data_IF_661202654817
#
_entry.id   IF_661202654817
#
_cell.length_a   1.000
_cell.length_b   1.000
_cell.length_c   1.000
_cell.angle_alpha   90.00
_cell.angle_beta   90.00
_cell.angle_gamma   90.00
#
_symmetry.space_group_name_H-M   'P 1'
#
loop_
_entity.id
_entity.type
_entity.pdbx_description
1 polymer ?
#
# COMPACT_ATOMS: atom_id res chain seq x y z
N UNK A 1 -62.44 5.52 -27.85
CA UNK A 1 -63.22 4.47 -26.79
C UNK A 1 -61.69 3.09 -27.15
N UNK A 2 -60.89 2.93 -26.72
CA UNK A 2 -60.10 1.43 -26.68
C UNK A 2 -59.45 1.69 -25.11
N UNK A 3 -59.71 1.69 -23.91
CA UNK A 3 -59.06 1.21 -22.79
C UNK A 3 -57.82 0.54 -23.52
N UNK A 4 -56.78 0.69 -23.60
CA UNK A 4 -55.55 -0.04 -23.01
C UNK A 4 -55.08 -0.13 -21.39
N UNK A 5 -56.23 -1.04 -20.34
CA UNK A 5 -55.54 -0.72 -19.09
C UNK A 5 -54.13 -2.02 -19.79
N UNK A 6 -53.30 -1.22 -19.48
CA UNK A 6 -51.34 -1.87 -19.03
C UNK A 6 -52.08 -2.18 -17.47
N UNK A 7 -52.02 -3.82 -17.28
CA UNK A 7 -51.64 -4.18 -16.44
C UNK A 7 -50.41 -3.49 -15.51
N UNK A 8 -50.62 -3.67 -13.98
CA UNK A 8 -49.56 -3.04 -12.78
C UNK A 8 -48.62 -4.20 -13.37
N UNK A 9 -47.57 -3.17 -13.68
CA UNK A 9 -46.17 -3.92 -13.99
C UNK A 9 -45.34 -4.68 -12.24
N UNK A 10 -45.50 -5.67 -12.57
CA UNK A 10 -44.92 -6.69 -11.48
C UNK A 10 -43.64 -5.58 -10.39
N UNK A 11 -43.95 -5.22 -9.38
CA UNK A 11 -42.72 -4.74 -8.63
C UNK A 11 -42.48 -5.72 -8.24
N UNK A 12 -41.45 -6.09 -8.63
CA UNK A 12 -40.50 -6.91 -8.05
C UNK A 12 -39.47 -6.48 -6.83
N UNK A 13 -40.20 -6.96 -5.66
CA UNK A 13 -39.26 -6.78 -3.83
C UNK A 13 -38.45 -7.54 -4.18
N UNK A 14 -37.25 -7.60 -5.47
CA UNK A 14 -36.24 -8.06 -4.92
C UNK A 14 -35.06 -6.75 -4.17
N UNK A 15 -34.38 -7.40 -3.43
CA UNK A 15 -33.00 -6.89 -2.82
C UNK A 15 -32.50 -6.08 -3.72
N UNK A 16 -32.72 -5.18 -4.39
CA UNK A 16 -31.77 -4.61 -5.13
C UNK A 16 -30.21 -4.05 -4.62
N UNK A 17 -29.15 -4.76 -4.21
CA UNK A 17 -27.86 -4.08 -3.68
C UNK A 17 -27.85 -2.38 -4.58
N UNK A 18 -27.83 -1.39 -3.77
CA UNK A 18 -28.29 -0.10 -4.29
C UNK A 18 -26.77 0.32 -4.76
N UNK A 19 -25.81 -0.29 -4.22
CA UNK A 19 -24.27 0.49 -3.99
C UNK A 19 -23.76 -0.69 -4.50
N UNK A 20 -23.32 -1.49 -5.69
CA UNK A 20 -22.57 -3.15 -5.50
C UNK A 20 -21.23 -2.21 -5.63
N UNK A 21 -20.60 -0.81 -6.13
CA UNK A 21 -19.11 -0.91 -5.65
C UNK A 21 -18.59 -0.74 -4.26
N UNK A 22 -19.41 0.05 -3.08
CA UNK A 22 -19.51 0.14 -2.21
C UNK A 22 -19.66 -1.52 -1.03
N UNK A 23 -20.26 -2.03 -1.75
CA UNK A 23 -20.51 -3.67 -0.70
C UNK A 23 -19.22 -4.42 -1.54
N UNK A 24 -19.01 -4.72 -2.33
CA UNK A 24 -17.50 -5.08 -2.69
C UNK A 24 -16.68 -5.15 -2.43
N UNK A 25 -16.52 -3.71 -2.45
CA UNK A 25 -14.95 -2.33 -1.61
C UNK A 25 -15.04 -3.11 -0.25
N UNK A 26 -15.98 -2.75 0.57
CA UNK A 26 -15.76 -3.11 1.92
C UNK A 26 -15.91 -4.93 2.31
N UNK A 27 -16.50 -5.51 1.53
CA UNK A 27 -16.23 -6.51 1.57
C UNK A 27 -14.68 -7.44 1.24
N UNK A 28 -14.11 -6.52 0.38
CA UNK A 28 -12.75 -6.83 0.01
C UNK A 28 -11.90 -6.18 1.04
N UNK A 29 -12.20 -4.83 1.18
CA UNK A 29 -11.36 -4.39 2.72
C UNK A 29 -11.62 -5.59 3.97
N UNK A 30 -12.87 -6.12 4.26
CA UNK A 30 -12.80 -6.47 5.40
C UNK A 30 -12.50 -8.14 5.23
N UNK A 31 -12.03 -8.85 3.74
CA UNK A 31 -11.66 -10.18 4.33
C UNK A 31 -9.64 -9.93 3.73
N UNK A 32 -8.97 -8.70 3.44
CA UNK A 32 -8.23 -8.06 3.62
C UNK A 32 -7.39 -7.95 4.90
N UNK A 33 -8.26 -7.23 6.16
CA UNK A 33 -8.19 -7.38 7.31
C UNK A 33 -8.29 -8.71 7.96
N UNK A 34 -9.13 -9.64 8.07
CA UNK A 34 -9.38 -10.68 8.12
C UNK A 34 -7.53 -11.72 8.09
N UNK A 35 -7.24 -11.60 6.77
CA UNK A 35 -5.94 -11.98 6.21
C UNK A 35 -4.58 -11.78 7.05
N UNK A 36 -4.49 -10.01 6.81
CA UNK A 36 -3.50 -9.52 7.74
C UNK A 36 -3.60 -10.10 9.14
N UNK A 37 -4.58 -10.19 10.33
CA UNK A 37 -5.03 -10.36 10.72
C UNK A 37 -4.41 -12.12 11.25
N UNK A 38 -5.12 -12.88 10.00
CA UNK A 38 -4.55 -14.21 10.69
C UNK A 38 -3.38 -14.10 10.35
N UNK A 39 -2.06 -13.78 8.96
CA UNK A 39 -0.89 -13.65 9.15
C UNK A 39 0.01 -13.24 10.01
N UNK A 40 -1.02 -11.95 10.81
CA UNK A 40 -0.14 -11.63 11.93
C UNK A 40 -0.20 -12.06 13.08
N UNK A 41 -1.11 -13.61 13.44
CA UNK A 41 -0.94 -14.20 15.03
C UNK A 41 -0.06 -14.99 15.49
N UNK A 42 0.75 -15.00 14.74
CA UNK A 42 2.42 -15.62 14.72
C UNK A 42 3.39 -14.62 15.96
N UNK A 43 3.10 -12.95 14.87
CA UNK A 43 3.94 -12.31 15.54
C UNK A 43 3.45 -12.40 17.39
N UNK A 44 4.36 -11.17 18.02
CA UNK A 44 4.65 -11.52 19.65
C UNK A 44 3.90 -9.99 19.73
N UNK A 45 2.76 -10.46 20.73
CA UNK A 45 1.77 -8.74 20.63
C UNK A 45 2.31 -7.92 21.65
N UNK A 46 1.74 -6.74 22.42
CA UNK A 46 1.55 -6.25 23.46
C UNK A 46 2.24 -7.13 24.31
N UNK A 47 3.34 -6.56 25.34
CA UNK A 47 3.80 -7.16 26.52
C UNK A 47 3.63 -5.76 27.06
N UNK A 48 2.99 -5.69 28.57
CA UNK A 48 2.61 -4.44 29.13
C UNK A 48 2.37 -2.95 28.16
N UNK A 49 3.23 -2.14 28.40
CA UNK A 49 3.27 -0.56 28.18
C UNK A 49 4.37 -1.32 26.84
N UNK A 50 4.81 -2.09 26.28
CA UNK A 50 5.82 -2.47 25.32
C UNK A 50 5.19 -2.50 23.93
N UNK A 51 4.97 -1.94 22.97
CA UNK A 51 4.49 -2.42 21.65
C UNK A 51 5.62 -3.28 21.10
N UNK A 52 4.38 -4.96 21.34
CA UNK A 52 5.23 -5.55 20.42
C UNK A 52 5.63 -5.36 18.74
N UNK A 53 6.29 -6.18 17.94
CA UNK A 53 6.21 -5.79 16.69
C UNK A 53 4.50 -6.41 16.43
N UNK A 54 3.88 -7.26 16.08
CA UNK A 54 2.35 -7.29 16.01
C UNK A 54 1.58 -6.69 16.05
N UNK A 55 1.76 -5.51 17.36
CA UNK A 55 0.88 -4.66 17.59
C UNK A 55 0.25 -3.59 17.06
N UNK A 56 1.12 -3.18 16.31
CA UNK A 56 0.65 -2.00 15.16
C UNK A 56 0.14 -2.64 13.71
N UNK A 57 0.42 -3.58 13.16
CA UNK A 57 -0.46 -4.53 12.84
C UNK A 57 -1.74 -4.80 12.44
N UNK A 58 -1.82 -5.65 13.56
CA UNK A 58 -3.17 -5.77 14.51
C UNK A 58 -4.06 -4.45 14.21
N UNK A 59 -3.72 -3.65 14.85
CA UNK A 59 -4.34 -2.08 15.22
C UNK A 59 -5.27 -1.61 14.06
N UNK A 60 -4.10 -1.59 13.30
CA UNK A 60 -4.23 -1.12 11.76
C UNK A 60 -5.58 -1.88 11.05
N UNK A 61 -5.02 -3.31 11.00
CA UNK A 61 -6.11 -3.95 10.38
C UNK A 61 -7.25 -4.37 10.94
N UNK A 62 -7.64 -4.53 12.09
CA UNK A 62 -8.72 -4.29 13.17
C UNK A 62 -9.42 -3.01 12.56
N UNK A 63 -8.88 -1.71 12.80
CA UNK A 63 -9.37 -0.42 11.99
C UNK A 63 -9.89 -0.96 10.46
N UNK A 64 -8.96 -1.14 10.15
CA UNK A 64 -9.18 -1.61 8.73
C UNK A 64 -10.94 -2.36 7.85
N UNK A 65 -10.38 -3.48 8.99
CA UNK A 65 -11.98 -4.40 8.74
C UNK A 65 -13.14 -3.95 9.53
N UNK A 66 -13.07 -2.92 10.61
CA UNK A 66 -14.44 -1.95 10.99
C UNK A 66 -14.62 -1.41 10.40
N UNK A 67 -13.82 -0.22 9.54
CA UNK A 67 -14.11 0.64 8.18
C UNK A 67 -14.57 -0.22 7.16
N UNK A 68 -14.11 -1.19 7.00
CA UNK A 68 -14.71 -1.98 5.51
C UNK A 68 -15.99 -2.45 5.54
N UNK A 69 -16.29 -3.49 6.89
CA UNK A 69 -17.83 -3.42 7.33
C UNK A 69 -18.12 -2.44 7.48
N UNK A 70 -18.39 -1.01 8.03
CA UNK A 70 -19.15 0.21 7.62
C UNK A 70 -19.31 0.80 6.47
N UNK A 71 -18.28 0.77 5.25
CA UNK A 71 -18.31 0.71 4.03
C UNK A 71 -19.29 -0.39 3.57
N UNK A 72 -19.39 -1.82 3.54
CA UNK A 72 -20.12 -2.58 3.32
C UNK A 72 -21.27 -2.75 3.63
N UNK A 73 -21.60 -2.35 4.69
CA UNK A 73 -22.83 -2.03 5.58
C UNK A 73 -23.63 -0.62 4.76
N UNK A 74 -22.67 0.28 4.35
CA UNK A 74 -23.05 1.48 4.13
C UNK A 74 -23.66 1.21 2.58
N UNK A 75 -23.20 0.60 1.61
CA UNK A 75 -23.14 -0.17 0.56
C UNK A 75 -24.72 -0.33 0.31
N UNK A 76 -25.20 -0.83 1.38
CA UNK A 76 -26.55 -1.80 0.96
C UNK A 76 -27.71 -0.47 1.27
N UNK A 77 -27.34 0.78 1.37
CA UNK A 77 -28.32 1.60 1.83
C UNK A 77 -28.49 3.10 1.04
N UNK A 78 -27.02 3.31 0.32
CA UNK A 78 -26.41 4.31 -0.30
C UNK A 78 -27.12 4.09 -2.07
N UNK A 79 -27.24 5.10 -2.71
CA UNK A 79 -27.22 5.00 -4.34
C UNK A 79 -25.70 5.08 -4.28
N UNK A 80 -24.90 3.83 -5.32
CA UNK A 80 -23.36 4.37 -6.05
C UNK A 80 -23.06 4.44 -7.31
N UNK A 81 -22.59 5.32 -7.87
CA UNK A 81 -22.11 4.83 -9.46
C UNK A 81 -21.60 3.10 -9.65
N UNK A 82 -22.07 2.94 -10.84
CA UNK A 82 -21.65 1.91 -11.61
C UNK A 82 -19.83 1.55 -11.36
N UNK A 83 -19.18 0.23 -11.08
CA UNK A 83 -17.88 -0.17 -10.82
C UNK A 83 -17.10 0.20 -11.81
N UNK A 84 -16.51 1.42 -11.74
CA UNK A 84 -15.38 1.47 -12.60
C UNK A 84 -14.48 0.74 -12.93
N UNK A 85 -14.06 0.29 -14.26
CA UNK A 85 -13.13 -0.49 -14.96
C UNK A 85 -11.99 -0.75 -13.82
N UNK A 86 -11.65 -1.75 -13.17
CA UNK A 86 -9.96 -1.79 -12.83
C UNK A 86 -9.34 -1.38 -14.31
N UNK A 87 -8.28 -0.83 -14.06
CA UNK A 87 -7.01 -0.51 -14.45
C UNK A 87 -6.27 -1.33 -14.40
N UNK A 88 -6.58 -2.80 -14.97
CA UNK A 88 -5.87 -3.85 -14.99
C UNK A 88 -4.49 -4.34 -15.31
N UNK A 89 -3.96 -3.08 -16.86
CA UNK A 89 -2.60 -3.13 -16.96
C UNK A 89 -1.92 -2.27 -16.07
N UNK A 90 -1.96 -1.43 -15.40
CA UNK A 90 -1.58 -1.01 -13.73
C UNK A 90 -0.96 -1.75 -12.56
N UNK A 91 -2.48 -2.69 -12.84
CA UNK A 91 -2.04 -3.29 -11.39
C UNK A 91 -1.58 -4.62 -11.70
N UNK A 92 -1.95 -5.38 -12.93
CA UNK A 92 -0.57 -6.42 -13.34
C UNK A 92 0.65 -6.18 -13.29
N UNK A 93 1.45 -4.76 -14.02
CA UNK A 93 2.46 -4.55 -13.81
C UNK A 93 3.07 -4.55 -12.60
N UNK A 94 1.87 -3.86 -11.54
CA UNK A 94 2.30 -3.47 -10.09
C UNK A 94 2.53 -4.78 -9.70
N UNK A 95 2.00 -6.15 -9.82
CA UNK A 95 2.23 -7.18 -9.13
C UNK A 95 3.56 -7.90 -9.65
N UNK A 96 3.24 -7.81 -10.91
CA UNK A 96 4.98 -8.30 -11.73
C UNK A 96 6.49 -7.44 -10.94
N UNK A 97 6.47 -6.51 -10.99
CA UNK A 97 7.40 -5.98 -10.34
C UNK A 97 7.67 -6.13 -8.91
N UNK A 98 6.81 -6.52 -8.32
CA UNK A 98 6.96 -6.62 -6.88
C UNK A 98 7.38 -8.32 -6.82
N UNK A 99 6.63 -9.32 -7.91
CA UNK A 99 7.38 -10.81 -7.96
C UNK A 99 8.89 -10.57 -8.50
N UNK A 100 9.33 -9.84 -9.30
CA UNK A 100 10.56 -9.40 -9.71
C UNK A 100 11.89 -9.18 -8.62
N UNK A 101 11.33 -8.06 -8.14
CA UNK A 101 12.37 -7.84 -6.94
C UNK A 101 12.16 -8.84 -5.86
N UNK A 102 11.28 -9.40 -5.52
CA UNK A 102 11.18 -10.88 -4.38
C UNK A 102 12.07 -11.59 -5.18
N UNK A 103 12.43 -12.11 -6.34
CA UNK A 103 12.90 -12.94 -7.04
C UNK A 103 14.57 -12.13 -7.11
N UNK A 104 14.56 -11.50 -7.63
CA UNK A 104 16.19 -10.67 -7.52
C UNK A 104 16.56 -10.66 -5.86
N UNK A 105 15.84 -10.39 -5.33
CA UNK A 105 16.20 -10.29 -3.69
C UNK A 105 16.87 -11.90 -3.11
N UNK A 106 15.63 -12.83 -3.86
CA UNK A 106 16.41 -14.30 -3.21
C UNK A 106 17.11 -14.40 -4.16
N UNK A 107 17.14 -14.57 -5.15
CA UNK A 107 18.49 -15.23 -5.88
C UNK A 107 19.80 -14.19 -5.83
N UNK A 108 19.83 -12.98 -5.29
CA UNK A 108 20.90 -12.62 -5.38
C UNK A 108 21.81 -12.59 -4.00
N UNK A 109 21.08 -12.88 -2.92
CA UNK A 109 21.73 -12.82 -1.58
C UNK A 109 22.61 -14.41 -1.03
N UNK A 110 22.22 -15.44 -2.35
CA UNK A 110 22.67 -16.90 -1.60
C UNK A 110 24.20 -16.87 -2.41
N UNK A 111 23.70 -15.99 -3.69
CA UNK A 111 25.88 -15.47 -4.02
C UNK A 111 26.40 -14.76 -3.63
N UNK A 112 26.07 -13.63 -3.57
CA UNK A 112 27.11 -12.31 -2.16
C UNK A 112 27.08 -12.32 -0.94
N UNK A 113 26.25 -13.61 -0.14
CA UNK A 113 26.68 -13.97 0.86
C UNK A 113 28.11 -14.65 0.90
N UNK A 114 28.33 -15.50 -0.10
CA UNK A 114 29.79 -15.90 -0.29
C UNK A 114 31.16 -14.73 -0.09
N UNK A 115 30.96 -13.11 -0.51
CA UNK A 115 31.85 -12.44 -0.83
C UNK A 115 31.57 -11.37 0.08
N UNK A 116 30.78 -11.02 1.23
CA UNK A 116 30.50 -10.21 2.41
C UNK A 116 30.32 -8.81 2.16
N UNK A 117 29.60 -8.37 0.70
CA UNK A 117 29.33 -7.36 -0.13
C UNK A 117 27.46 -7.27 0.08
N UNK A 118 26.88 -7.86 0.97
CA UNK A 118 25.49 -7.98 0.90
C UNK A 118 24.50 -6.65 1.15
N UNK A 119 25.49 -5.50 1.50
CA UNK A 119 25.24 -3.93 1.58
C UNK A 119 24.61 -3.10 0.17
N UNK A 120 25.33 -3.38 -0.46
CA UNK A 120 25.15 -3.03 -2.38
C UNK A 120 24.31 -3.20 -3.01
N UNK A 121 23.92 -5.00 -2.59
CA UNK A 121 23.02 -5.22 -4.02
C UNK A 121 21.46 -5.09 -3.66
N UNK A 122 21.34 -4.94 -2.66
CA UNK A 122 19.80 -4.56 -2.42
C UNK A 122 19.71 -3.07 -2.69
N UNK A 123 20.55 -1.87 -2.54
CA UNK A 123 20.45 -1.13 -3.11
C UNK A 123 20.19 -0.88 -4.56
N UNK A 124 21.31 -1.70 -4.97
CA UNK A 124 21.31 -1.34 -6.50
C UNK A 124 19.59 -2.58 -7.36
N UNK A 125 19.34 -3.46 -6.51
CA UNK A 125 17.72 -3.89 -7.15
C UNK A 125 16.99 -2.99 -6.69
N UNK A 126 16.96 -2.23 -5.84
CA UNK A 126 15.96 -1.14 -5.44
C UNK A 126 16.06 0.33 -6.65
N UNK A 127 17.54 0.46 -6.64
CA UNK A 127 17.64 1.35 -7.61
C UNK A 127 17.11 0.99 -9.09
N UNK A 128 17.30 -0.75 -9.55
CA UNK A 128 17.19 -0.85 -11.02
C UNK A 128 15.40 -1.10 -10.54
N UNK A 129 14.91 -1.33 -9.46
CA UNK A 129 13.12 -1.25 -9.79
C UNK A 129 13.00 0.20 -10.04
N UNK A 130 13.08 1.12 -9.44
CA UNK A 130 13.21 2.72 -9.81
C UNK A 130 13.14 2.64 -11.50
N UNK A 131 14.55 2.44 -12.14
CA UNK A 131 15.11 2.50 -13.19
C UNK A 131 13.84 2.02 -13.96
N UNK A 132 13.47 1.13 -13.78
CA UNK A 132 12.69 -0.12 -14.47
C UNK A 132 11.32 0.71 -14.49
N UNK A 133 10.63 1.00 -13.49
CA UNK A 133 9.37 1.93 -13.19
C UNK A 133 9.79 2.97 -14.31
N UNK A 134 10.72 3.94 -14.23
CA UNK A 134 11.00 5.31 -14.62
C UNK A 134 10.30 4.75 -15.93
N UNK A 135 11.41 3.55 -16.83
CA UNK A 135 11.36 3.43 -17.97
C UNK A 135 10.34 2.78 -18.91
N UNK A 136 9.04 1.85 -17.87
CA UNK A 136 7.99 1.57 -17.95
C UNK A 136 6.99 2.53 -18.17
N UNK A 137 6.87 2.93 -17.05
CA UNK A 137 5.73 4.48 -17.11
C UNK A 137 5.77 5.46 -18.00
N UNK A 138 5.38 5.03 -19.16
CA UNK A 138 4.68 6.05 -20.26
C UNK A 138 2.98 5.29 -20.21
N UNK A 139 1.88 6.33 -19.89
CA UNK A 139 1.11 5.87 -20.36
C UNK A 139 0.07 7.28 -19.05
N UNK A 140 -0.85 6.64 -18.88
CA UNK A 140 -2.33 7.16 -18.30
C UNK A 140 -2.35 6.43 -16.91
N UNK A 141 -1.44 5.00 -17.11
CA UNK A 141 -2.20 4.36 -16.00
C UNK A 141 -0.47 4.37 -15.00
N UNK A 142 0.52 5.89 -15.10
CA UNK A 142 1.42 5.65 -14.09
C UNK A 142 1.27 6.00 -12.52
N UNK A 143 0.20 6.54 -12.01
CA UNK A 143 -0.20 6.28 -10.89
C UNK A 143 0.03 5.19 -9.77
N UNK A 144 -0.70 4.30 -10.26
CA UNK A 144 -0.43 3.00 -9.51
C UNK A 144 1.33 2.45 -9.32
N UNK A 145 1.82 2.83 -10.39
CA UNK A 145 2.96 1.93 -10.71
C UNK A 145 3.98 2.88 -9.78
N UNK A 146 4.13 3.64 -9.91
CA UNK A 146 5.14 4.96 -8.77
C UNK A 146 4.71 4.20 -7.34
N UNK A 147 3.75 4.39 -7.01
CA UNK A 147 3.15 3.94 -5.71
C UNK A 147 4.09 2.46 -5.11
N UNK A 148 3.63 1.65 -6.30
CA UNK A 148 4.25 0.07 -6.09
C UNK A 148 6.02 0.41 -5.76
N UNK A 149 6.63 1.29 -6.97
CA UNK A 149 7.72 1.54 -6.72
C UNK A 149 8.50 2.02 -5.63
N UNK A 150 8.08 3.19 -5.39
CA UNK A 150 8.27 3.84 -3.99
C UNK A 150 8.13 3.16 -2.97
N UNK A 151 6.92 2.02 -2.93
CA UNK A 151 7.11 1.06 -1.61
C UNK A 151 8.42 -0.16 -1.75
N UNK A 152 8.68 -0.30 -3.04
CA UNK A 152 9.62 -1.52 -2.86
C UNK A 152 10.76 -0.62 -2.78
N UNK A 153 11.59 0.39 -3.10
CA UNK A 153 12.63 0.93 -3.02
C UNK A 153 12.98 1.20 -1.28
N UNK A 154 11.62 1.41 -1.16
CA UNK A 154 11.15 2.14 0.71
C UNK A 154 11.91 0.42 1.46
N UNK A 155 11.43 -0.82 0.99
CA UNK A 155 11.70 -1.79 1.44
C UNK A 155 13.37 -2.59 1.05
N UNK A 156 13.88 -2.23 0.07
CA UNK A 156 14.97 -2.35 -0.40
C UNK A 156 16.08 -1.85 0.75
N UNK A 157 15.91 -0.33 0.54
CA UNK A 157 16.21 0.69 1.38
C UNK A 157 16.64 0.85 2.62
N UNK A 158 15.97 0.29 3.59
CA UNK A 158 15.42 0.23 4.83
C UNK A 158 16.77 -0.14 5.58
N UNK A 159 16.90 -1.24 5.39
CA UNK A 159 18.00 -1.70 5.85
C UNK A 159 19.30 -1.44 5.89
N UNK A 160 20.42 -0.63 4.78
CA UNK A 160 21.36 0.11 4.47
C UNK A 160 21.47 0.98 4.74
N UNK A 161 20.49 1.99 4.54
CA UNK A 161 20.24 4.06 4.63
C UNK A 161 19.80 3.79 5.80
N UNK A 162 19.28 3.24 6.53
CA UNK A 162 18.24 3.56 7.33
C UNK A 162 16.68 4.17 7.14
N UNK A 163 16.14 4.21 8.44
CA UNK A 163 14.38 4.57 7.95
C UNK A 163 14.40 5.70 7.36
N UNK A 164 15.25 7.26 8.22
CA UNK A 164 15.14 8.24 7.79
C UNK A 164 15.08 8.72 6.06
N UNK A 165 16.27 8.06 5.69
CA UNK A 165 16.75 8.22 4.30
C UNK A 165 16.02 7.76 3.08
N UNK A 166 15.67 6.29 3.60
CA UNK A 166 14.78 5.23 2.95
C UNK A 166 12.81 5.93 2.63
N UNK A 167 12.84 6.67 3.78
CA UNK A 167 11.36 7.28 3.79
C UNK A 167 11.45 8.30 3.03
N UNK A 168 12.40 9.25 3.14
CA UNK A 168 12.32 10.51 1.87
C UNK A 168 12.75 9.97 0.68
N UNK A 169 13.41 9.42 0.19
CA UNK A 169 13.69 8.63 -1.02
C UNK A 169 12.01 7.98 -1.39
N UNK A 170 11.86 7.44 -0.57
CA UNK A 170 10.33 6.69 -0.92
C UNK A 170 9.32 7.85 -1.41
N UNK A 171 9.20 8.61 -0.22
CA UNK A 171 8.25 10.16 -0.47
C UNK A 171 8.26 11.06 -2.26
N UNK A 172 9.69 11.11 -2.39
CA UNK A 172 10.23 12.20 -3.21
C UNK A 172 9.82 11.31 -4.57
N UNK A 173 9.89 9.80 -4.77
CA UNK A 173 9.49 8.81 -5.60
C UNK A 173 8.04 8.49 -5.53
N UNK A 174 7.23 8.57 -4.82
CA UNK A 174 5.56 8.50 -4.72
C UNK A 174 5.37 9.80 -5.38
N UNK A 175 5.88 11.16 -4.93
CA UNK A 175 4.97 12.28 -5.29
C UNK A 175 5.79 12.45 -6.92
N UNK A 176 6.91 12.16 -7.59
CA UNK A 176 6.47 12.01 -8.87
C UNK A 176 5.77 11.23 -9.45
N UNK A 177 4.82 10.31 -8.82
CA UNK A 177 3.94 9.94 -9.28
C UNK A 177 2.54 10.91 -10.25
N UNK A 178 2.68 12.02 -9.65
CA UNK A 178 1.25 13.26 -10.49
C UNK A 178 1.90 13.94 -10.86
N UNK A 179 1.22 14.50 -12.07
CA UNK A 179 2.25 15.26 -13.32
C UNK A 179 2.05 16.83 -13.09
N UNK A 180 1.40 17.29 -11.86
CA UNK A 180 1.53 18.47 -11.24
C UNK A 180 2.74 19.38 -10.38
N UNK A 181 3.60 18.06 -10.27
CA UNK A 181 4.73 18.62 -8.82
C UNK A 181 5.19 19.53 -8.49
N UNK A 182 4.69 20.37 -7.72
CA UNK A 182 5.29 21.62 -7.56
C UNK A 182 6.66 21.07 -6.48
N UNK A 183 8.09 20.90 -6.70
CA UNK A 183 9.12 19.78 -6.50
C UNK A 183 9.68 21.13 -5.03
N UNK A 184 9.30 22.33 -5.17
CA UNK A 184 9.61 23.20 -3.82
C UNK A 184 9.01 22.45 -2.88
N UNK A 185 7.71 22.90 -3.04
CA UNK A 185 6.62 22.33 -1.80
C UNK A 185 6.75 20.57 -1.35
N UNK A 186 6.68 19.68 -2.34
CA UNK A 186 6.66 18.46 -1.73
C UNK A 186 8.05 18.12 -1.78
N UNK A 187 9.28 18.41 -1.36
CA UNK A 187 10.76 18.51 -0.68
C UNK A 187 10.55 19.22 0.54
N UNK A 188 9.84 20.16 0.36
CA UNK A 188 10.08 20.74 2.07
C UNK A 188 8.30 19.67 3.15
N UNK A 189 7.28 19.15 2.38
CA UNK A 189 6.43 18.46 2.97
C UNK A 189 7.48 16.99 3.40
N UNK A 190 8.06 16.81 2.06
CA UNK A 190 8.61 15.39 2.82
C UNK A 190 9.72 15.21 3.91
N UNK A 191 9.89 16.46 3.63
CA UNK A 191 11.32 16.68 4.84
C UNK A 191 10.52 16.68 6.08
N UNK A 192 9.58 17.64 6.15
CA UNK A 192 8.81 18.01 7.48
C UNK A 192 8.47 16.56 8.21
N UNK A 193 7.29 16.02 7.35
CA UNK A 193 7.10 14.28 7.36
C UNK A 193 7.78 13.50 7.66
N UNK A 194 9.22 13.31 7.44
CA UNK A 194 10.09 12.74 7.44
C UNK A 194 10.75 12.68 9.02
N UNK A 195 11.25 14.13 8.82
CA UNK A 195 11.75 14.21 10.73
C UNK A 195 10.65 13.85 11.42
N UNK A 196 9.34 14.31 11.25
CA UNK A 196 7.54 14.39 12.12
C UNK A 196 7.67 12.80 12.70
N UNK A 197 8.07 11.95 11.24
CA UNK A 197 7.86 10.48 11.58
C UNK A 197 8.98 10.08 12.62
N UNK A 198 10.31 10.71 12.18
CA UNK A 198 12.10 10.11 13.01
C UNK A 198 11.85 10.24 14.63
N UNK A 199 11.37 11.38 14.88
CA UNK A 199 11.14 11.52 16.34
C UNK A 199 9.79 11.36 16.78
N UNK A 200 9.25 11.00 16.23
CA UNK A 200 7.82 9.85 16.59
C UNK A 200 8.67 8.79 17.15
N UNK A 201 8.95 7.92 16.11
CA UNK A 201 9.70 6.33 16.40
C UNK A 201 10.88 6.86 17.52
N UNK A 202 11.60 7.81 17.82
CA UNK A 202 12.56 8.27 18.62
C UNK A 202 12.19 8.55 20.01
N UNK A 203 11.34 8.98 20.04
CA UNK A 203 11.12 9.78 21.54
C UNK A 203 9.40 9.19 21.99
N UNK A 204 8.34 8.83 21.07
CA UNK A 204 7.21 8.18 21.56
C UNK A 204 7.37 7.00 21.44
N UNK A 205 8.27 6.18 20.69
CA UNK A 205 8.48 4.43 20.81
C UNK A 205 9.29 3.93 21.34
N UNK A 206 10.30 4.76 22.09
CA UNK A 206 11.61 4.63 22.16
C UNK A 206 12.43 3.29 22.04
N UNK A 207 11.84 2.37 20.30
CA UNK A 207 12.33 1.60 19.32
C UNK A 207 14.04 1.79 19.61
N UNK A 208 14.61 0.52 19.81
CA UNK A 208 16.16 0.43 19.20
C UNK A 208 15.97 0.01 17.80
N UNK A 209 15.74 0.72 17.32
CA UNK A 209 15.38 0.80 15.65
C UNK A 209 16.68 1.26 14.89
N UNK A 210 17.17 1.44 13.61
CA UNK A 210 18.11 1.79 13.34
C UNK A 210 18.19 3.06 12.32
N UNK A 211 18.08 4.25 12.73
CA UNK A 211 18.07 5.61 12.29
C UNK A 211 19.45 6.05 11.53
N UNK A 212 20.62 5.83 11.82
CA UNK A 212 21.57 6.30 10.86
C UNK A 212 22.28 4.82 10.43
N UNK A 213 22.89 5.52 8.90
CA UNK A 213 23.57 4.47 8.36
C UNK A 213 24.35 3.43 8.66
N UNK A 214 24.57 2.06 8.84
CA UNK A 214 25.31 1.33 9.77
C UNK A 214 26.42 0.89 8.35
N UNK A 215 27.24 1.56 8.30
CA UNK A 215 28.58 0.76 7.48
C UNK A 215 29.16 -0.22 8.06
#
# INVERSE_FOLDING_TARGET
>A
MSDGIQAPSGRSGGFRIRNQQDFYGGLVLVAVAAFALWASRDLPGMRGFAFGPGTAPRIFASILGALGLIVAVGGLVTDGPPVERVAVRGTALGAVLIAIFILVSNYATPITAGLGLRQYETVLAAIVVLLVTIAIARGADRGPLYVVAGTLVFAGTIRPLGLVLASFISIVVCAAATVEVRWRETILWAAGLTIFCALLFVYALNLPFNFWPRF
#
